data_IF_517111028130
#
_entry.id   IF_517111028130
#
_cell.length_a   1.000
_cell.length_b   1.000
_cell.length_c   1.000
_cell.angle_alpha   90.00
_cell.angle_beta   90.00
_cell.angle_gamma   90.00
#
_symmetry.space_group_name_H-M   'P 1'
#
loop_
_entity.id
_entity.type
_entity.pdbx_description
1 polymer ?
#
# COMPACT_ATOMS: atom_id res chain seq x y z
N UNK A 1 9.26 -22.45 15.74
CA UNK A 1 7.99 -21.67 16.09
C UNK A 1 7.05 -22.25 15.78
N UNK A 2 5.77 -22.33 16.78
CA UNK A 2 4.80 -22.95 16.18
C UNK A 2 4.16 -22.12 14.90
N UNK A 3 3.93 -23.36 13.90
CA UNK A 3 2.71 -22.67 12.67
C UNK A 3 1.48 -21.26 13.33
N UNK A 4 1.20 -20.66 12.24
CA UNK A 4 0.15 -19.60 12.36
C UNK A 4 -1.04 -20.39 12.60
N UNK A 5 -2.14 -20.25 13.31
CA UNK A 5 -3.16 -21.00 14.00
C UNK A 5 -4.05 -20.91 13.05
N UNK A 6 -4.96 -21.73 12.54
CA UNK A 6 -5.75 -21.66 11.14
C UNK A 6 -6.99 -20.54 11.52
N UNK A 7 -7.06 -19.73 12.57
CA UNK A 7 -8.07 -18.60 12.92
C UNK A 7 -7.24 -17.56 11.91
N UNK A 8 -5.88 -17.31 12.27
CA UNK A 8 -5.27 -16.19 11.81
C UNK A 8 -4.75 -16.06 9.95
N UNK A 9 -4.76 -17.65 9.65
CA UNK A 9 -4.75 -17.69 8.35
C UNK A 9 -6.28 -17.36 7.56
N UNK A 10 -7.39 -17.55 8.51
CA UNK A 10 -8.69 -16.86 7.66
C UNK A 10 -8.73 -15.17 8.23
N UNK A 11 -7.72 -14.54 9.08
CA UNK A 11 -7.90 -13.13 8.39
C UNK A 11 -6.82 -12.46 7.75
N UNK A 12 -5.60 -13.07 6.89
CA UNK A 12 -5.19 -13.35 5.90
C UNK A 12 -6.40 -13.37 4.44
N UNK A 13 -7.26 -14.05 4.61
CA UNK A 13 -8.53 -14.25 3.36
C UNK A 13 -9.46 -13.42 3.38
N UNK A 14 -9.97 -12.46 4.77
CA UNK A 14 -10.59 -11.54 5.01
C UNK A 14 -10.15 -10.10 4.34
N UNK A 15 -8.45 -10.00 3.86
CA UNK A 15 -8.06 -9.31 3.18
C UNK A 15 -8.36 -8.56 1.64
N UNK A 16 -9.14 -9.79 1.05
CA UNK A 16 -9.56 -9.59 -0.62
C UNK A 16 -10.65 -9.45 -0.28
N UNK A 17 -11.84 -9.28 1.14
CA UNK A 17 -12.95 -9.09 1.58
C UNK A 17 -12.94 -7.83 1.67
N UNK A 18 -11.17 -6.78 2.13
CA UNK A 18 -11.68 -5.49 2.61
C UNK A 18 -11.15 -4.57 1.51
N UNK A 19 -10.20 -5.42 0.70
CA UNK A 19 -9.83 -5.03 -0.99
C UNK A 19 -11.18 -4.52 -1.25
N UNK A 20 -12.14 -5.91 -1.44
CA UNK A 20 -13.44 -5.38 -2.09
C UNK A 20 -14.50 -4.62 -1.76
N UNK A 21 -14.60 -4.42 -0.53
CA UNK A 21 -14.97 -3.25 0.17
C UNK A 21 -14.38 -1.98 -0.44
N UNK A 22 -13.12 -1.92 -0.34
CA UNK A 22 -12.60 -0.67 -0.46
C UNK A 22 -13.09 -0.40 -2.01
N UNK A 23 -13.25 -0.92 -3.01
CA UNK A 23 -13.65 -0.54 -4.01
C UNK A 23 -15.27 -0.55 -4.38
N UNK A 24 -16.00 -1.15 -3.16
CA UNK A 24 -17.39 -0.87 -3.64
C UNK A 24 -17.71 0.85 -2.57
N UNK A 25 -17.08 1.12 -1.99
CA UNK A 25 -16.83 2.42 -1.20
C UNK A 25 -16.12 3.53 -2.17
N UNK A 26 -15.76 3.11 -3.36
CA UNK A 26 -15.48 4.27 -4.64
C UNK A 26 -16.06 5.36 -4.97
N UNK A 27 -17.73 5.13 -5.01
CA UNK A 27 -18.08 6.21 -5.30
C UNK A 27 -18.61 7.62 -3.65
N UNK A 28 -18.44 6.68 -2.28
CA UNK A 28 -18.74 8.05 -1.85
C UNK A 28 -16.84 8.20 -1.06
N UNK A 29 -16.25 8.05 -1.64
CA UNK A 29 -14.86 8.39 -1.56
C UNK A 29 -14.54 9.44 -2.65
N UNK A 30 -14.53 9.20 -3.77
CA UNK A 30 -14.79 10.38 -4.89
C UNK A 30 -15.57 11.71 -4.18
N UNK A 31 -16.90 11.20 -3.32
CA UNK A 31 -18.06 12.21 -3.16
C UNK A 31 -17.25 13.12 -1.55
N UNK A 32 -16.70 12.55 -0.82
CA UNK A 32 -16.18 13.31 0.19
C UNK A 32 -14.69 13.38 0.64
N UNK A 33 -13.93 12.83 -0.05
CA UNK A 33 -12.58 13.27 -0.33
C UNK A 33 -11.77 14.36 -0.58
N UNK A 34 -11.21 15.39 -0.59
CA UNK A 34 -10.73 16.34 -0.96
C UNK A 34 -9.77 16.07 -2.35
N UNK A 35 -10.01 16.72 -3.83
CA UNK A 35 -9.48 16.55 -4.83
C UNK A 35 -8.16 17.44 -4.94
N UNK A 36 -7.12 16.34 -5.86
CA UNK A 36 -5.74 16.88 -5.85
C UNK A 36 -5.50 18.59 -6.35
N UNK A 37 -4.48 18.47 -5.08
CA UNK A 37 -3.65 19.73 -5.15
C UNK A 37 -2.45 19.25 -5.26
N UNK A 38 -1.52 18.49 -4.86
CA UNK A 38 -0.37 18.18 -4.65
C UNK A 38 0.08 16.68 -4.83
N UNK A 39 1.11 16.06 -5.20
CA UNK A 39 1.52 14.80 -5.50
C UNK A 39 2.12 14.17 -4.29
N UNK A 40 1.44 12.64 -3.92
CA UNK A 40 1.85 11.60 -3.68
C UNK A 40 2.10 10.71 -3.39
N UNK A 41 2.85 10.57 -2.67
CA UNK A 41 3.90 8.94 -2.69
C UNK A 41 3.36 8.40 -1.79
N UNK A 42 2.83 6.93 -2.24
CA UNK A 42 2.46 5.94 -1.95
C UNK A 42 3.71 4.93 -1.15
N UNK A 43 3.64 4.64 -0.46
CA UNK A 43 4.63 3.98 0.58
C UNK A 43 3.75 2.45 0.37
N UNK A 44 4.46 1.59 -0.01
CA UNK A 44 4.05 -0.03 0.61
C UNK A 44 4.40 -0.28 2.28
N UNK A 45 3.14 -1.10 2.58
CA UNK A 45 3.52 -1.62 3.81
C UNK A 45 4.83 -2.78 3.63
N UNK A 46 5.46 -3.10 4.95
CA UNK A 46 6.43 -4.30 4.92
C UNK A 46 6.03 -5.80 4.20
N UNK A 47 6.85 -5.96 3.31
CA UNK A 47 7.11 -6.92 2.16
C UNK A 47 6.03 -6.83 1.08
N UNK A 48 5.14 -6.22 1.28
CA UNK A 48 4.60 -5.68 -0.49
C UNK A 48 5.25 -4.53 -0.70
N UNK A 49 4.63 -4.05 -2.14
CA UNK A 49 5.47 -3.54 -3.52
C UNK A 49 3.81 -3.26 -4.27
N UNK A 50 4.67 -1.99 -5.06
CA UNK A 50 3.59 -1.34 -5.87
C UNK A 50 2.56 -2.21 -6.39
N UNK A 51 2.74 -3.14 -6.79
CA UNK A 51 1.55 -4.42 -7.14
C UNK A 51 -0.11 -3.92 -5.80
N UNK A 52 0.59 -3.63 -4.52
CA UNK A 52 -0.83 -3.85 -3.65
C UNK A 52 -0.99 -2.92 -3.37
N UNK A 53 -0.37 -2.06 -3.83
CA UNK A 53 -0.88 0.12 -3.83
C UNK A 53 -1.57 0.49 -5.07
N UNK A 54 -1.68 -0.60 -5.83
CA UNK A 54 -2.43 -0.02 -6.88
C UNK A 54 -3.36 0.26 -6.71
N UNK A 55 -4.83 -0.15 -6.20
CA UNK A 55 -6.18 0.25 -6.13
C UNK A 55 -6.03 1.49 -5.24
N UNK A 56 -5.20 2.02 -4.61
CA UNK A 56 -5.02 3.01 -3.14
C UNK A 56 -4.67 4.26 -4.42
N UNK A 57 -3.59 3.76 -5.30
CA UNK A 57 -3.05 5.03 -6.49
C UNK A 57 -3.99 5.26 -7.10
N UNK A 58 -4.96 4.27 -7.62
CA UNK A 58 -5.79 4.57 -9.28
C UNK A 58 -6.82 5.64 -8.18
N UNK A 59 -7.39 4.99 -6.71
CA UNK A 59 -8.30 6.05 -6.60
C UNK A 59 -7.99 7.64 -6.48
N UNK A 60 -6.36 7.66 -6.13
CA UNK A 60 -5.67 8.35 -5.91
C UNK A 60 -5.85 9.63 -6.95
N UNK A 61 -5.22 8.91 -8.11
CA UNK A 61 -5.18 9.68 -9.21
C UNK A 61 -6.84 10.10 -9.81
N UNK A 62 -7.72 9.18 -9.63
CA UNK A 62 -9.15 9.59 -9.85
C UNK A 62 -9.93 10.63 -8.93
N UNK A 63 -8.98 10.90 -7.71
CA UNK A 63 -9.21 11.96 -7.35
C UNK A 63 -8.62 13.67 -7.87
N UNK A 64 -7.98 12.99 -8.55
CA UNK A 64 -7.08 14.36 -9.21
C UNK A 64 -5.22 14.60 -9.06
N UNK A 65 -4.96 13.64 -8.13
CA UNK A 65 -3.79 13.76 -7.37
C UNK A 65 -2.37 13.19 -8.25
N UNK A 66 -1.56 13.83 -8.18
CA UNK A 66 -0.32 12.74 -9.05
C UNK A 66 0.50 12.23 -8.09
N UNK A 67 -0.15 10.78 -8.22
CA UNK A 67 0.25 9.66 -7.59
C UNK A 67 1.86 8.76 -8.37
N UNK A 68 3.16 8.92 -6.66
CA UNK A 68 4.32 8.24 -7.20
C UNK A 68 4.30 6.78 -6.71
N UNK A 69 4.80 5.78 -7.11
CA UNK A 69 4.91 4.67 -6.52
C UNK A 69 6.25 4.53 -5.71
N UNK A 70 6.28 3.50 -5.13
CA UNK A 70 7.74 3.12 -4.79
C UNK A 70 9.07 2.85 -5.77
N UNK A 71 8.40 1.85 -6.52
CA UNK A 71 9.30 1.53 -7.54
C UNK A 71 10.86 0.62 -7.50
N UNK A 72 11.19 0.39 -6.13
CA UNK A 72 12.33 -0.61 -6.08
C UNK A 72 11.51 -1.61 -4.93
N UNK A 73 10.68 -2.30 -5.76
CA UNK A 73 9.99 -3.65 -5.32
C UNK A 73 9.61 -3.82 -4.04
N UNK A 74 10.01 -5.15 -3.27
CA UNK A 74 9.21 -5.27 -2.05
C UNK A 74 9.74 -3.99 -1.31
N UNK A 75 9.30 -3.80 -0.23
CA UNK A 75 9.65 -3.26 1.39
C UNK A 75 10.08 -3.95 1.96
N UNK A 76 11.78 -4.43 2.42
CA UNK A 76 12.42 -5.29 2.77
C UNK A 76 12.69 -4.76 4.33
N UNK A 77 12.22 -3.43 4.60
CA UNK A 77 12.76 -2.76 6.07
C UNK A 77 14.21 -2.55 6.01
N UNK A 78 14.58 -1.99 6.71
CA UNK A 78 16.21 -1.66 6.77
C UNK A 78 17.02 -2.85 6.89
N UNK A 79 17.26 -2.92 5.94
CA UNK A 79 18.75 -4.29 5.70
C UNK A 79 19.55 -3.56 5.82
N UNK A 80 20.60 -5.12 6.25
CA UNK A 80 22.25 -4.16 6.46
C UNK A 80 23.22 -3.56 5.30
N UNK A 81 22.27 -4.21 4.01
CA UNK A 81 22.79 -3.52 3.04
C UNK A 81 22.77 -2.22 2.77
N UNK A 82 21.42 -1.61 3.11
CA UNK A 82 20.73 -0.32 2.92
C UNK A 82 21.09 0.55 4.27
N UNK A 83 21.58 -0.09 5.38
CA UNK A 83 22.01 0.43 6.42
C UNK A 83 23.52 0.95 6.18
N UNK A 84 24.38 -0.25 6.08
CA UNK A 84 25.83 0.10 5.59
C UNK A 84 25.90 1.74 4.80
N UNK A 85 24.75 1.35 3.41
CA UNK A 85 25.06 2.39 2.54
C UNK A 85 24.86 3.64 2.94
N UNK A 86 23.52 4.28 4.20
CA UNK A 86 23.54 4.92 5.12
C UNK A 86 24.47 5.71 5.69
N UNK A 87 25.20 4.60 6.61
CA UNK A 87 26.13 5.24 7.61
C UNK A 87 27.71 5.67 6.03
N UNK A 88 27.63 4.73 5.37
CA UNK A 88 28.92 5.33 4.68
C UNK A 88 29.05 6.49 3.28
N UNK A 89 28.15 7.68 3.89
CA UNK A 89 27.50 8.92 3.38
C UNK A 89 27.64 10.10 4.26
#
# INVERSE_FOLDING_TARGET
MPGPSILRLATEVAAVGELGAFTMSAPLVKRWLPRGDRPVFVMPGFLAGDGSTRPLRRTLDRLGHTTYGWDLGRNLGPTPEILDGIVDR
#
